data_IF_471321608233
#
_entry.id   IF_471321608233
#
_cell.length_a   1.000
_cell.length_b   1.000
_cell.length_c   1.000
_cell.angle_alpha   90.00
_cell.angle_beta   90.00
_cell.angle_gamma   90.00
#
_symmetry.space_group_name_H-M   'P 1'
#
loop_
_entity.id
_entity.type
_entity.pdbx_description
1 polymer ?
#
# COMPACT_ATOMS: atom_id res chain seq x y z
N UNK A 1 25.52 18.47 57.60
CA UNK A 1 25.85 17.80 59.43
C UNK A 1 23.88 18.67 59.39
N UNK A 2 23.61 17.29 60.11
CA UNK A 2 22.46 17.71 61.54
C UNK A 2 20.98 17.62 60.53
N UNK A 3 19.93 17.28 60.86
CA UNK A 3 18.95 16.23 61.94
C UNK A 3 18.61 16.97 62.91
N UNK A 4 17.21 17.05 62.41
CA UNK A 4 16.07 16.02 62.51
C UNK A 4 15.35 16.11 63.83
N UNK A 5 13.85 16.65 63.69
CA UNK A 5 12.79 16.05 64.73
C UNK A 5 11.76 16.40 63.94
N UNK A 6 10.51 15.69 64.32
CA UNK A 6 9.83 14.31 64.64
C UNK A 6 9.08 15.15 66.30
N UNK A 7 8.03 14.49 65.59
CA UNK A 7 6.95 13.92 66.85
C UNK A 7 5.44 14.11 66.25
N UNK A 8 4.81 13.15 65.75
CA UNK A 8 4.72 11.87 66.43
C UNK A 8 3.07 11.59 67.43
N UNK A 9 2.44 10.90 66.88
CA UNK A 9 0.84 10.50 67.54
C UNK A 9 -0.44 10.60 66.98
N UNK A 10 -0.76 9.19 67.04
CA UNK A 10 -0.94 7.61 67.55
C UNK A 10 -2.16 7.53 67.14
N UNK A 11 -2.32 5.89 66.57
CA UNK A 11 -3.21 4.83 66.79
C UNK A 11 -4.25 4.55 66.74
N UNK A 12 -5.20 3.72 66.15
CA UNK A 12 -4.82 2.15 66.30
C UNK A 12 -6.02 1.54 65.04
N UNK A 13 -5.57 0.63 64.40
CA UNK A 13 -5.61 -0.78 64.92
C UNK A 13 -6.46 -1.73 64.34
N UNK A 14 -7.14 -2.94 63.74
CA UNK A 14 -7.44 -4.12 63.92
C UNK A 14 -8.65 -4.61 63.04
N UNK A 15 -8.93 -6.03 62.67
CA UNK A 15 -9.06 -6.76 62.32
C UNK A 15 -10.18 -7.55 63.07
N UNK A 16 -11.22 -7.94 62.26
CA UNK A 16 -11.84 -9.53 62.64
C UNK A 16 -13.01 -9.70 61.49
N UNK A 17 -13.21 -10.76 60.49
CA UNK A 17 -13.01 -12.48 60.98
C UNK A 17 -14.83 -12.73 60.71
N UNK A 18 -15.20 -13.53 59.63
CA UNK A 18 -16.15 -14.17 59.41
C UNK A 18 -16.88 -14.66 60.19
N UNK A 19 -18.13 -15.14 59.43
CA UNK A 19 -19.28 -16.04 60.21
C UNK A 19 -20.27 -15.76 58.54
N UNK A 20 -21.06 -16.68 58.18
CA UNK A 20 -21.44 -18.12 58.20
C UNK A 20 -22.74 -18.31 58.69
N UNK A 21 -23.69 -19.43 57.65
CA UNK A 21 -24.76 -19.86 57.42
C UNK A 21 -25.66 -20.09 56.56
N UNK A 22 -25.51 -21.23 55.50
CA UNK A 22 -25.68 -22.86 55.65
C UNK A 22 -27.36 -22.93 55.35
N UNK A 23 -27.06 -23.96 54.32
CA UNK A 23 -28.34 -24.96 54.54
C UNK A 23 -28.90 -24.71 53.13
N UNK A 24 -29.36 -25.90 52.48
CA UNK A 24 -29.49 -27.23 52.63
C UNK A 24 -29.28 -28.00 51.16
N UNK A 25 -27.83 -28.71 50.94
CA UNK A 25 -27.75 -30.42 51.00
C UNK A 25 -29.00 -31.18 50.21
N UNK A 26 -29.24 -32.71 50.09
CA UNK A 26 -28.32 -32.85 48.85
C UNK A 26 -28.72 -34.35 48.29
N UNK A 27 -27.86 -35.17 47.37
CA UNK A 27 -28.17 -36.66 47.85
C UNK A 27 -28.37 -37.89 46.98
N UNK A 28 -27.73 -38.37 45.97
CA UNK A 28 -27.28 -40.13 45.65
C UNK A 28 -27.01 -40.29 44.95
N UNK A 29 -26.03 -41.17 44.43
CA UNK A 29 -24.92 -42.06 45.74
C UNK A 29 -24.63 -43.36 44.34
N UNK A 30 -23.12 -43.51 44.98
CA UNK A 30 -22.23 -44.33 44.05
C UNK A 30 -22.71 -46.06 44.60
N UNK A 31 -22.62 -46.78 43.31
CA UNK A 31 -22.16 -48.24 43.61
C UNK A 31 -21.80 -49.15 41.97
N UNK A 32 -20.21 -49.46 42.73
CA UNK A 32 -19.56 -50.35 41.69
C UNK A 32 -20.13 -51.88 41.25
N UNK A 33 -19.83 -53.07 40.30
CA UNK A 33 -20.37 -54.02 39.68
C UNK A 33 -20.12 -55.37 41.05
N UNK A 34 -20.41 -56.54 40.81
CA UNK A 34 -20.20 -57.24 39.66
C UNK A 34 -21.19 -58.92 39.69
N UNK A 35 -21.45 -59.27 38.33
CA UNK A 35 -21.25 -60.93 38.67
C UNK A 35 -21.77 -61.29 37.28
N UNK A 36 -20.64 -62.16 37.05
CA UNK A 36 -20.65 -63.77 35.84
C UNK A 36 -21.24 -65.14 37.01
N UNK A 37 -21.73 -65.82 36.10
CA UNK A 37 -22.18 -67.09 36.18
C UNK A 37 -22.85 -67.98 35.36
N UNK A 38 -22.33 -68.53 33.99
CA UNK A 38 -22.52 -70.25 33.91
C UNK A 38 -23.30 -70.88 33.78
N UNK A 39 -23.49 -71.28 32.63
CA UNK A 39 -23.26 -72.45 32.36
C UNK A 39 -24.40 -73.26 31.42
N UNK A 40 -24.43 -74.27 29.92
CA UNK A 40 -23.52 -75.58 29.91
C UNK A 40 -24.02 -75.98 28.54
N UNK A 41 -23.15 -76.94 27.96
CA UNK A 41 -23.54 -78.30 27.13
C UNK A 41 -23.31 -78.12 25.63
N UNK A 42 -22.18 -78.47 25.71
CA UNK A 42 -21.96 -79.79 24.71
C UNK A 42 -22.02 -80.15 23.45
N UNK A 43 -21.21 -79.93 22.14
CA UNK A 43 -21.36 -81.17 21.44
C UNK A 43 -20.32 -80.36 20.45
N UNK A 44 -19.22 -81.90 20.38
CA UNK A 44 -18.01 -81.77 19.22
C UNK A 44 -18.44 -83.66 18.81
N UNK A 45 -17.99 -83.82 17.51
CA UNK A 45 -16.99 -84.29 16.36
C UNK A 45 -17.09 -83.51 15.24
N UNK A 46 -16.46 -83.53 14.48
CA UNK A 46 -14.42 -84.01 14.40
C UNK A 46 -13.96 -83.57 12.98
N UNK A 47 -12.70 -83.69 13.07
CA UNK A 47 -11.71 -83.83 11.74
C UNK A 47 -11.35 -82.99 11.00
N UNK A 48 -10.55 -82.04 10.80
CA UNK A 48 -9.13 -81.83 10.00
C UNK A 48 -8.07 -81.21 10.26
N UNK A 49 -6.72 -81.45 10.58
CA UNK A 49 -5.51 -80.81 10.48
C UNK A 49 -5.39 -80.28 8.89
N UNK A 50 -3.92 -79.26 9.18
CA UNK A 50 -3.68 -78.15 9.94
C UNK A 50 -2.70 -77.29 8.97
N UNK A 51 -2.21 -76.24 9.73
CA UNK A 51 -1.01 -75.06 8.95
C UNK A 51 -1.26 -74.26 8.22
N UNK A 52 -1.32 -72.94 8.73
CA UNK A 52 -0.51 -71.51 9.11
C UNK A 52 0.22 -71.03 7.65
N UNK A 53 0.32 -70.30 6.58
CA UNK A 53 1.18 -69.11 7.26
C UNK A 53 0.71 -68.33 6.23
N UNK A 54 1.34 -67.21 6.13
CA UNK A 54 0.91 -65.64 4.93
C UNK A 54 -0.02 -65.03 5.62
N UNK A 55 0.17 -64.31 6.72
CA UNK A 55 -0.50 -62.91 6.82
C UNK A 55 0.70 -61.56 5.79
N UNK A 56 0.15 -62.16 4.70
CA UNK A 56 0.58 -60.43 4.07
C UNK A 56 -0.13 -59.50 4.18
N UNK A 57 0.90 -58.45 5.30
CA UNK A 57 0.54 -57.27 5.24
C UNK A 57 0.98 -56.86 4.46
N UNK A 58 0.33 -56.04 3.27
CA UNK A 58 0.31 -55.41 2.17
C UNK A 58 0.77 -53.93 3.08
N UNK A 59 1.83 -53.68 3.42
CA UNK A 59 1.75 -51.84 3.53
C UNK A 59 1.77 -51.53 1.87
N UNK A 60 0.59 -51.06 1.64
CA UNK A 60 0.57 -50.29 0.41
C UNK A 60 0.72 -48.95 -0.17
N UNK A 61 1.83 -48.37 0.02
CA UNK A 61 3.06 -47.98 -1.31
C UNK A 61 2.54 -46.29 -0.15
N UNK A 62 3.09 -45.54 0.33
CA UNK A 62 3.23 -44.26 0.59
C UNK A 62 3.54 -43.41 -1.18
N UNK A 63 4.59 -44.16 -1.97
CA UNK A 63 4.60 -43.31 -3.30
C UNK A 63 2.97 -43.02 -4.29
N UNK A 64 1.99 -43.82 -4.15
CA UNK A 64 1.00 -43.54 -4.90
C UNK A 64 0.17 -42.73 -4.19
N UNK A 65 -0.14 -42.58 -3.69
CA UNK A 65 -0.96 -40.89 -2.30
C UNK A 65 0.02 -40.27 -3.29
N UNK A 66 1.50 -40.02 -2.86
CA UNK A 66 2.50 -38.71 -3.23
C UNK A 66 2.25 -38.36 -4.75
N UNK A 67 2.21 -39.26 -5.52
CA UNK A 67 2.13 -39.03 -7.21
C UNK A 67 0.82 -38.79 -7.53
N UNK A 68 -0.41 -38.99 -7.09
CA UNK A 68 -1.70 -38.25 -6.95
C UNK A 68 -1.65 -37.10 -6.41
N UNK A 69 -1.46 -36.48 -5.67
CA UNK A 69 -1.14 -35.39 -5.13
C UNK A 69 -0.08 -34.27 -5.55
N UNK A 70 1.00 -35.21 -6.32
CA UNK A 70 1.92 -34.04 -7.18
C UNK A 70 0.83 -34.08 -8.45
N UNK A 71 0.64 -34.98 -9.06
CA UNK A 71 -0.51 -34.80 -10.38
C UNK A 71 -1.45 -33.87 -10.21
N UNK A 72 -2.38 -33.67 -8.94
CA UNK A 72 -2.81 -32.83 -8.56
C UNK A 72 -2.53 -31.30 -8.81
N UNK A 73 -1.55 -31.19 -7.81
CA UNK A 73 -0.84 -30.06 -8.04
C UNK A 73 -0.56 -29.46 -9.32
N UNK A 74 -0.09 -30.10 -9.81
CA UNK A 74 0.33 -29.74 -11.56
C UNK A 74 -1.01 -29.48 -12.02
N UNK A 75 -1.75 -30.31 -12.32
CA UNK A 75 -3.12 -29.76 -12.73
C UNK A 75 -3.47 -28.81 -12.32
N UNK A 76 -3.70 -28.68 -11.12
CA UNK A 76 -4.15 -26.83 -10.43
C UNK A 76 -3.17 -25.79 -10.44
N UNK A 77 -1.69 -26.30 -10.58
CA UNK A 77 -0.77 -24.88 -10.94
C UNK A 77 -1.13 -24.81 -12.45
N UNK A 78 -1.55 -25.49 -13.35
CA UNK A 78 -1.58 -25.56 -14.82
C UNK A 78 -2.48 -24.74 -15.16
N UNK A 79 -3.90 -25.00 -14.62
CA UNK A 79 -5.30 -24.27 -14.35
C UNK A 79 -4.97 -23.00 -14.04
N UNK A 80 -3.86 -22.36 -13.06
CA UNK A 80 -3.97 -21.30 -12.40
C UNK A 80 -3.58 -20.31 -13.05
N UNK A 81 -1.89 -20.87 -13.95
CA UNK A 81 -1.51 -20.47 -14.93
C UNK A 81 -2.23 -19.86 -16.27
N UNK A 82 -3.13 -20.71 -16.81
CA UNK A 82 -3.64 -20.36 -17.51
C UNK A 82 -4.40 -19.37 -17.31
N UNK A 83 -5.49 -19.03 -16.10
CA UNK A 83 -6.40 -18.35 -16.04
C UNK A 83 -5.58 -17.05 -15.95
N UNK A 84 -4.34 -17.41 -14.98
CA UNK A 84 -3.47 -15.33 -15.04
C UNK A 84 -3.04 -15.09 -16.59
N UNK A 85 -2.87 -16.11 -17.27
CA UNK A 85 -2.52 -15.56 -18.89
C UNK A 85 -3.68 -15.01 -19.52
N UNK A 86 -4.74 -15.49 -19.06
CA UNK A 86 -5.86 -15.32 -19.95
C UNK A 86 -6.54 -13.56 -19.31
N UNK A 87 -6.39 -13.83 -17.52
CA UNK A 87 -6.77 -12.71 -17.06
C UNK A 87 -5.52 -11.09 -17.33
N UNK A 88 -4.49 -11.76 -17.43
CA UNK A 88 -3.92 -10.44 -18.06
C UNK A 88 -3.81 -10.09 -19.39
N UNK A 89 -3.86 -10.88 -20.35
CA UNK A 89 -4.09 -10.54 -21.55
C UNK A 89 -5.58 -9.69 -21.76
N UNK A 90 -6.93 -10.32 -21.01
CA UNK A 90 -7.85 -9.32 -21.38
C UNK A 90 -8.03 -8.36 -20.63
N UNK A 91 -7.20 -7.91 -19.51
CA UNK A 91 -6.75 -6.72 -18.70
C UNK A 91 -5.65 -5.64 -19.74
N UNK A 92 -5.03 -6.17 -20.37
CA UNK A 92 -4.39 -5.64 -20.87
C UNK A 92 -4.67 -5.12 -22.48
N UNK A 93 -6.06 -6.09 -22.46
CA UNK A 93 -6.84 -5.37 -23.61
C UNK A 93 -8.01 -4.34 -23.59
N UNK A 94 -8.63 -4.21 -22.40
CA UNK A 94 -9.31 -3.62 -21.75
C UNK A 94 -8.85 -2.05 -21.40
N UNK A 95 -7.55 -2.40 -20.91
CA UNK A 95 -6.77 -1.00 -20.78
C UNK A 95 -5.67 -0.66 -22.03
N UNK A 96 -5.70 -1.03 -22.83
CA UNK A 96 -5.02 -0.27 -24.37
C UNK A 96 -5.29 1.03 -24.67
N UNK A 97 -4.04 1.13 -25.35
CA UNK A 97 -4.57 2.42 -25.95
C UNK A 97 -5.67 2.57 -27.01
N UNK A 98 -6.68 1.52 -27.83
CA UNK A 98 -7.78 1.64 -28.28
C UNK A 98 -8.52 2.29 -28.26
N UNK A 99 -9.34 3.52 -28.89
CA UNK A 99 -9.97 5.17 -28.68
C UNK A 99 -11.29 4.72 -28.60
N UNK A 100 -11.93 3.35 -28.48
CA UNK A 100 -13.68 3.49 -27.88
C UNK A 100 -13.34 1.73 -26.77
N UNK A 101 -14.11 2.78 -25.99
CA UNK A 101 -14.22 1.63 -24.85
C UNK A 101 -14.72 0.53 -24.69
N UNK A 102 -15.86 0.53 -26.22
CA UNK A 102 -16.65 -0.68 -25.99
C UNK A 102 -16.22 -1.49 -27.04
N UNK A 103 -14.87 -1.31 -28.06
CA UNK A 103 -14.38 -2.18 -28.90
C UNK A 103 -13.10 -2.43 -27.82
N UNK A 104 -12.43 -2.09 -26.83
CA UNK A 104 -11.66 -2.17 -25.94
C UNK A 104 -12.14 -3.77 -25.20
N UNK A 105 -13.24 -3.34 -24.44
CA UNK A 105 -14.13 -4.59 -23.58
C UNK A 105 -15.04 -5.54 -24.76
N UNK A 106 -15.35 -5.56 -25.84
CA UNK A 106 -15.86 -6.88 -26.76
C UNK A 106 -14.44 -7.43 -27.20
N UNK A 107 -13.57 -6.73 -27.65
CA UNK A 107 -12.02 -7.46 -27.67
C UNK A 107 -11.56 -8.47 -26.92
N UNK A 108 -11.56 -7.67 -25.38
CA UNK A 108 -11.14 -8.70 -24.10
C UNK A 108 -11.98 -9.84 -23.82
N UNK A 109 -13.43 -9.54 -24.04
CA UNK A 109 -14.25 -10.76 -23.98
C UNK A 109 -14.29 -11.74 -25.46
N UNK A 110 -13.88 -11.30 -26.42
CA UNK A 110 -13.84 -11.88 -27.41
C UNK A 110 -12.58 -12.84 -27.40
N UNK A 111 -11.45 -12.29 -27.35
CA UNK A 111 -10.10 -12.71 -26.50
C UNK A 111 -10.09 -13.98 -25.33
N UNK A 112 -11.51 -13.89 -24.21
CA UNK A 112 -11.13 -14.70 -23.34
C UNK A 112 -12.35 -15.98 -23.70
N UNK A 113 -13.46 -15.92 -24.69
CA UNK A 113 -14.01 -16.72 -25.16
C UNK A 113 -13.05 -17.29 -25.90
N UNK A 114 -12.10 -16.93 -26.81
CA UNK A 114 -11.53 -17.88 -27.84
C UNK A 114 -10.36 -18.41 -26.44
N UNK A 115 -9.99 -17.98 -25.71
CA UNK A 115 -9.14 -18.21 -24.57
C UNK A 115 -9.46 -19.87 -24.16
N UNK A 116 -10.49 -19.46 -23.73
CA UNK A 116 -11.15 -20.58 -22.70
C UNK A 116 -11.74 -21.92 -23.77
N UNK A 117 -11.89 -21.55 -25.04
CA UNK A 117 -12.19 -22.44 -26.08
C UNK A 117 -11.25 -23.20 -26.41
N UNK A 118 -10.01 -22.31 -26.95
CA UNK A 118 -8.65 -23.17 -27.24
C UNK A 118 -7.83 -24.12 -26.70
N UNK A 119 -8.55 -23.79 -24.94
CA UNK A 119 -7.37 -24.31 -23.74
C UNK A 119 -7.89 -25.55 -22.92
N UNK A 120 -9.21 -25.52 -23.19
CA UNK A 120 -10.49 -26.75 -22.56
C UNK A 120 -11.34 -27.29 -23.66
N UNK A 121 -11.65 -26.59 -24.82
CA UNK A 121 -12.80 -27.67 -25.20
C UNK A 121 -12.12 -27.89 -26.62
N UNK A 122 -11.43 -27.36 -27.36
CA UNK A 122 -10.75 -27.65 -29.08
C UNK A 122 -10.09 -28.84 -28.64
N UNK A 123 -9.32 -29.49 -27.41
CA UNK A 123 -8.23 -30.84 -27.44
C UNK A 123 -7.35 -30.42 -28.61
N UNK A 124 -7.43 -29.81 -29.36
CA UNK A 124 -6.08 -29.92 -30.73
C UNK A 124 -5.10 -29.36 -30.37
N UNK A 125 -4.23 -29.89 -30.45
CA UNK A 125 -2.25 -28.50 -30.71
C UNK A 125 -2.67 -27.22 -31.24
N UNK A 126 -3.32 -27.35 -32.37
CA UNK A 126 -3.13 -26.20 -33.55
C UNK A 126 -4.49 -25.18 -32.81
N UNK A 127 -5.45 -25.37 -32.00
CA UNK A 127 -5.98 -24.53 -31.57
C UNK A 127 -4.69 -23.77 -29.68
N UNK A 128 -3.91 -24.91 -29.07
CA UNK A 128 -3.09 -23.94 -28.28
C UNK A 128 -2.10 -23.31 -28.93
N UNK A 129 -1.83 -23.65 -30.15
CA UNK A 129 -0.70 -23.35 -30.87
C UNK A 129 -1.32 -21.75 -31.47
N UNK A 130 -2.80 -21.21 -31.59
CA UNK A 130 -3.44 -20.74 -32.23
C UNK A 130 -3.40 -19.39 -30.93
N UNK A 131 -3.51 -19.96 -29.70
CA UNK A 131 -3.76 -18.96 -28.72
C UNK A 131 -2.88 -18.31 -27.87
N UNK A 132 -1.53 -19.44 -28.32
CA UNK A 132 0.04 -18.91 -27.69
C UNK A 132 0.39 -17.85 -28.85
N UNK A 133 0.20 -18.20 -29.91
CA UNK A 133 0.10 -16.66 -30.92
C UNK A 133 -0.79 -15.48 -30.66
N UNK A 134 -1.76 -15.82 -30.52
CA UNK A 134 -2.28 -14.83 -30.47
C UNK A 134 -2.10 -13.85 -29.07
N UNK A 135 -2.01 -14.67 -27.82
CA UNK A 135 -1.49 -13.82 -26.66
C UNK A 135 -0.26 -13.23 -26.84
N UNK A 136 1.03 -13.74 -27.63
CA UNK A 136 2.06 -13.29 -28.20
C UNK A 136 1.95 -11.89 -28.74
N UNK A 137 0.97 -11.87 -29.16
CA UNK A 137 0.66 -11.02 -30.48
C UNK A 137 0.40 -9.78 -29.61
N UNK A 138 -0.75 -10.25 -28.39
CA UNK A 138 -0.94 -9.10 -27.18
C UNK A 138 -0.40 -8.52 -26.40
N UNK A 139 0.89 -9.10 -26.29
CA UNK A 139 1.90 -9.16 -25.89
C UNK A 139 2.94 -7.92 -26.10
N UNK A 140 3.13 -8.21 -27.41
CA UNK A 140 3.78 -7.68 -28.12
C UNK A 140 3.48 -6.11 -27.96
N UNK A 141 1.84 -6.09 -28.69
CA UNK A 141 0.95 -4.93 -28.82
C UNK A 141 1.07 -3.96 -27.34
N UNK A 142 0.82 -4.87 -26.41
CA UNK A 142 1.20 -4.25 -25.12
C UNK A 142 2.45 -3.50 -24.62
N UNK A 143 3.32 -4.44 -25.18
CA UNK A 143 4.56 -3.92 -24.74
C UNK A 143 4.99 -2.64 -25.59
N UNK A 144 4.68 -2.24 -26.84
CA UNK A 144 4.45 -1.72 -27.81
C UNK A 144 4.18 -0.22 -27.95
N UNK A 145 2.12 -0.10 -26.38
CA UNK A 145 2.28 0.91 -26.61
C UNK A 145 3.15 1.93 -26.02
N UNK A 146 3.12 3.25 -26.80
CA UNK A 146 4.37 4.66 -25.97
C UNK A 146 3.47 5.19 -25.05
N UNK A 147 3.91 5.81 -24.22
CA UNK A 147 3.41 7.08 -23.26
C UNK A 147 3.42 7.83 -24.07
N UNK A 148 2.53 9.02 -23.72
CA UNK A 148 2.34 10.70 -24.49
C UNK A 148 1.80 11.65 -23.76
N UNK A 149 2.24 12.88 -24.31
CA UNK A 149 1.88 13.93 -23.78
C UNK A 149 0.37 14.50 -24.65
N UNK A 150 0.42 14.27 -25.83
CA UNK A 150 -0.53 14.23 -26.43
C UNK A 150 -2.06 13.72 -26.22
N UNK A 151 -2.41 13.99 -25.27
CA UNK A 151 -4.08 13.43 -24.96
C UNK A 151 -4.88 14.10 -24.18
N UNK A 152 -5.97 14.09 -24.06
CA UNK A 152 -7.36 15.16 -23.43
C UNK A 152 -6.68 14.89 -21.95
N UNK A 153 -5.86 15.34 -21.26
CA UNK A 153 -5.88 15.39 -19.97
C UNK A 153 -7.04 15.92 -18.76
N UNK A 154 -7.11 14.65 -17.72
CA UNK A 154 -8.08 16.07 -16.42
C UNK A 154 -7.32 17.40 -16.28
N UNK A 155 -8.60 18.27 -16.14
CA UNK A 155 -7.63 19.69 -16.15
C UNK A 155 -7.01 19.72 -14.84
N UNK A 156 -6.61 19.06 -13.64
CA UNK A 156 -6.17 19.21 -12.45
C UNK A 156 -5.13 18.31 -12.65
N UNK A 157 -4.44 17.87 -13.84
CA UNK A 157 -3.17 17.31 -13.99
C UNK A 157 -3.00 17.93 -15.60
N UNK A 158 -3.18 18.53 -16.20
CA UNK A 158 -3.04 19.00 -17.28
C UNK A 158 -1.92 19.41 -17.98
N UNK A 159 -1.31 20.32 -17.28
CA UNK A 159 -0.01 20.95 -17.26
C UNK A 159 1.03 20.25 -16.33
N UNK A 160 2.21 20.18 -17.29
CA UNK A 160 3.37 19.39 -16.86
C UNK A 160 3.91 20.53 -16.06
N UNK A 161 4.52 20.53 -14.96
CA UNK A 161 5.57 21.37 -14.79
C UNK A 161 7.09 21.66 -15.07
N UNK A 162 7.92 22.69 -15.07
CA UNK A 162 8.84 22.60 -15.73
C UNK A 162 9.83 23.63 -14.79
N UNK A 163 11.56 22.68 -14.43
CA UNK A 163 12.06 24.04 -13.23
C UNK A 163 13.36 24.46 -14.43
N UNK A 164 14.00 25.23 -13.89
CA UNK A 164 15.17 26.49 -14.85
C UNK A 164 15.92 26.33 -13.91
N UNK A 165 17.21 25.32 -13.41
CA UNK A 165 18.13 26.09 -12.73
C UNK A 165 19.03 27.01 -13.18
N UNK A 166 19.59 28.18 -12.44
CA UNK A 166 20.62 28.71 -12.76
C UNK A 166 21.20 28.93 -11.69
N UNK A 167 22.03 28.32 -11.02
CA UNK A 167 22.98 28.39 -10.05
C UNK A 167 22.17 28.15 -8.92
N UNK A 168 22.09 29.00 -7.82
CA UNK A 168 21.77 29.14 -6.72
C UNK A 168 20.01 29.58 -7.09
N UNK A 169 19.17 30.35 -8.35
CA UNK A 169 17.95 30.85 -7.95
C UNK A 169 17.39 29.72 -9.22
N UNK A 170 16.43 29.15 -8.92
CA UNK A 170 15.55 28.09 -9.39
C UNK A 170 14.28 28.85 -9.70
N UNK A 171 13.55 28.67 -10.68
CA UNK A 171 12.36 29.39 -11.28
C UNK A 171 11.52 27.71 -11.91
N UNK A 172 10.46 27.69 -11.29
CA UNK A 172 9.40 26.61 -12.08
C UNK A 172 8.19 27.08 -12.27
N UNK A 173 7.98 27.09 -13.20
CA UNK A 173 6.47 26.51 -13.87
C UNK A 173 5.47 25.93 -14.14
N UNK A 174 4.43 26.60 -14.41
CA UNK A 174 3.62 24.81 -13.61
C UNK A 174 3.06 24.89 -12.78
N UNK A 175 3.42 25.72 -11.18
CA UNK A 175 2.85 25.24 -10.10
C UNK A 175 2.24 25.48 -9.90
N UNK A 176 1.05 24.75 -9.46
CA UNK A 176 -0.92 24.62 -9.23
C UNK A 176 -0.77 25.20 -7.85
N UNK A 177 -2.04 26.64 -8.23
CA UNK A 177 -2.36 26.64 -6.78
C UNK A 177 -4.00 27.25 -6.75
N UNK A 178 -4.39 25.65 -7.35
CA UNK A 178 -6.25 25.99 -7.61
C UNK A 178 -7.05 26.13 -6.74
N UNK A 179 -7.98 26.86 -6.69
CA UNK A 179 -8.97 27.61 -5.82
C UNK A 179 -10.01 26.74 -6.07
N UNK A 180 -10.84 25.36 -4.58
CA UNK A 180 -11.60 24.51 -4.89
C UNK A 180 -13.04 25.20 -4.18
N UNK A 181 -14.03 24.42 -4.88
CA UNK A 181 -15.64 24.52 -4.52
C UNK A 181 -16.18 23.05 -3.68
N UNK A 182 -15.42 22.17 -4.55
CA UNK A 182 -15.26 21.07 -4.39
C UNK A 182 -14.06 19.66 -4.51
N UNK A 183 -14.45 18.66 -4.57
CA UNK A 183 -13.35 17.51 -5.18
C UNK A 183 -13.17 17.69 -6.73
N UNK A 184 -14.14 18.46 -7.42
CA UNK A 184 -14.60 18.09 -8.64
C UNK A 184 -14.93 19.33 -9.51
N UNK A 185 -15.15 20.82 -8.52
CA UNK A 185 -15.72 21.82 -8.66
C UNK A 185 -14.48 22.87 -8.30
N UNK A 186 -13.45 23.00 -9.27
CA UNK A 186 -12.28 23.85 -8.87
C UNK A 186 -12.27 25.06 -10.10
N UNK A 187 -11.07 26.23 -9.99
CA UNK A 187 -10.86 26.80 -10.98
C UNK A 187 -9.21 26.89 -10.88
N UNK A 188 -8.56 26.40 -12.26
CA UNK A 188 -7.65 26.17 -12.89
C UNK A 188 -6.45 27.31 -12.21
N UNK A 189 -5.40 27.05 -11.83
CA UNK A 189 -4.73 28.42 -11.62
C UNK A 189 -2.85 27.50 -11.60
N UNK A 190 -2.38 28.47 -12.48
CA UNK A 190 -0.95 28.18 -12.39
C UNK A 190 0.14 29.27 -12.60
N UNK A 191 0.84 28.68 -11.50
CA UNK A 191 1.77 30.15 -11.39
C UNK A 191 3.68 29.91 -12.28
N UNK A 192 3.80 31.28 -11.83
CA UNK A 192 5.68 30.88 -11.89
C UNK A 192 6.04 30.74 -10.53
N UNK A 193 7.00 30.11 -9.91
CA UNK A 193 7.43 30.63 -8.57
C UNK A 193 8.90 30.74 -8.82
N UNK A 194 9.62 31.38 -8.20
CA UNK A 194 11.06 31.74 -7.88
C UNK A 194 11.49 31.11 -6.35
N UNK A 195 12.41 30.12 -6.68
CA UNK A 195 12.93 29.98 -4.84
C UNK A 195 14.76 29.97 -5.22
N UNK A 196 15.17 29.71 -4.05
CA UNK A 196 17.08 30.20 -3.82
C UNK A 196 17.00 28.87 -3.24
N UNK A 197 18.34 27.50 -3.03
CA UNK A 197 18.79 26.99 -2.85
C UNK A 197 19.10 27.18 -1.42
N UNK A 198 19.76 28.04 -1.23
CA UNK A 198 19.97 28.97 -0.56
C UNK A 198 19.34 29.08 0.67
N UNK A 199 18.23 29.59 0.68
CA UNK A 199 16.83 29.35 1.59
C UNK A 199 16.19 28.14 1.81
N UNK A 200 16.49 27.09 1.08
CA UNK A 200 16.01 25.45 1.89
C UNK A 200 15.93 25.02 3.05
N UNK A 201 15.69 24.86 3.78
CA UNK A 201 15.79 24.69 5.05
C UNK A 201 15.14 23.35 5.36
N UNK A 202 14.35 22.61 4.93
CA UNK A 202 13.85 21.25 5.35
C UNK A 202 13.18 20.67 4.06
N UNK A 203 12.56 20.04 4.12
CA UNK A 203 11.61 18.74 3.62
C UNK A 203 10.43 18.49 5.09
N UNK A 204 9.17 18.45 5.04
CA UNK A 204 8.50 17.61 5.45
C UNK A 204 7.57 17.09 4.58
N UNK A 205 7.35 15.97 5.21
CA UNK A 205 6.91 14.66 4.93
C UNK A 205 5.39 14.49 5.03
N UNK A 206 4.50 14.17 4.09
CA UNK A 206 2.96 13.81 4.35
C UNK A 206 2.46 12.10 3.89
N UNK A 207 1.57 11.93 4.25
CA UNK A 207 1.08 10.62 4.08
C UNK A 207 -0.59 11.05 4.49
N UNK A 208 -1.38 10.49 3.78
CA UNK A 208 -2.92 10.57 3.02
C UNK A 208 -3.58 9.12 2.92
N UNK A 209 -4.66 9.42 3.44
CA UNK A 209 -5.58 8.15 3.02
C UNK A 209 -6.92 8.35 3.13
N UNK A 210 -6.92 7.81 1.63
CA UNK A 210 -8.60 7.77 1.03
C UNK A 210 -9.16 6.82 1.67
N UNK A 211 -8.58 5.82 1.96
CA UNK A 211 -9.52 4.33 2.93
C UNK A 211 -8.25 4.13 3.91
N UNK A 212 -9.07 3.34 5.14
CA UNK A 212 -7.67 3.15 6.32
C UNK A 212 -7.11 1.38 5.67
N UNK A 213 -5.98 1.97 6.13
CA UNK A 213 -5.19 0.36 5.39
C UNK A 213 -3.58 0.86 5.45
N UNK A 214 -2.73 -0.43 4.80
CA UNK A 214 -1.50 -0.57 4.56
C UNK A 214 -0.81 0.33 3.42
N UNK A 215 -2.21 1.13 2.52
CA UNK A 215 -1.68 2.18 1.10
C UNK A 215 -2.11 3.53 1.54
N UNK A 216 -1.22 4.17 1.14
CA UNK A 216 -1.64 5.32 1.52
C UNK A 216 -1.24 6.25 0.23
N UNK A 217 -1.39 7.44 0.28
CA UNK A 217 -0.94 8.55 -1.04
C UNK A 217 0.33 9.42 0.28
N UNK A 218 1.39 9.44 -0.38
CA UNK A 218 2.63 9.57 0.13
C UNK A 218 2.95 11.16 -0.90
N UNK A 219 3.73 11.88 -0.45
CA UNK A 219 4.14 13.39 -1.13
C UNK A 219 5.05 14.34 -0.26
N UNK A 220 5.92 15.23 -0.53
CA UNK A 220 6.39 16.21 0.44
C UNK A 220 6.39 17.57 0.63
N UNK A 221 7.13 18.24 0.86
CA UNK A 221 6.93 19.52 0.95
C UNK A 221 7.90 20.29 1.20
N UNK A 222 8.81 21.14 0.06
CA UNK A 222 10.22 21.56 0.48
C UNK A 222 9.95 22.91 1.16
N UNK A 223 10.98 23.36 2.28
CA UNK A 223 10.21 24.73 3.28
C UNK A 223 11.38 25.24 2.80
N UNK A 224 11.42 26.54 2.70
CA UNK A 224 12.14 27.58 2.33
C UNK A 224 11.77 28.79 3.87
N UNK A 225 13.48 29.66 3.93
CA UNK A 225 13.62 30.43 4.93
C UNK A 225 13.10 31.76 4.77
N UNK A 226 12.67 32.17 3.45
CA UNK A 226 11.96 33.68 2.98
C UNK A 226 10.97 33.02 1.43
N UNK A 227 10.42 31.81 1.76
CA UNK A 227 9.51 31.68 0.13
C UNK A 227 8.38 30.60 0.88
N UNK A 228 7.46 30.88 0.48
CA UNK A 228 6.18 29.83 0.86
C UNK A 228 6.61 28.16 0.11
N UNK A 229 6.22 27.68 1.24
CA UNK A 229 6.80 25.54 0.91
C UNK A 229 6.00 25.69 -0.38
N UNK A 230 6.84 24.52 -1.14
CA UNK A 230 6.35 24.12 -2.24
C UNK A 230 6.06 22.35 -1.95
N UNK A 231 4.72 22.09 -2.49
CA UNK A 231 4.21 20.87 -1.94
C UNK A 231 4.61 19.96 -3.84
N UNK A 232 4.86 18.75 -3.33
CA UNK A 232 5.34 17.93 -4.36
C UNK A 232 4.88 16.45 -4.66
N UNK A 233 4.53 16.23 -5.45
CA UNK A 233 3.40 14.88 -5.21
C UNK A 233 3.45 14.27 -7.11
N UNK A 234 3.75 12.79 -6.47
CA UNK A 234 4.00 12.09 -7.20
C UNK A 234 2.41 11.33 -7.91
N UNK A 235 1.96 12.07 -8.82
CA UNK A 235 0.81 11.71 -9.26
C UNK A 235 0.29 10.48 -10.67
N UNK A 236 -0.88 9.88 -10.93
CA UNK A 236 -1.30 9.74 -12.13
C UNK A 236 -1.79 10.43 -12.67
N UNK A 237 -1.45 10.93 -14.26
CA UNK A 237 -2.17 11.63 -15.11
C UNK A 237 -3.28 10.93 -15.94
N UNK A 238 -4.70 10.86 -15.29
CA UNK A 238 -5.80 10.33 -16.23
C UNK A 238 -5.89 11.31 -17.42
N UNK A 239 -6.10 10.51 -18.35
CA UNK A 239 -7.11 11.64 -19.55
C UNK A 239 -8.65 11.94 -18.75
N UNK A 240 -9.29 12.99 -19.42
CA UNK A 240 -10.33 13.64 -18.68
C UNK A 240 -11.38 12.38 -18.45
N UNK A 241 -11.86 11.38 -19.56
CA UNK A 241 -12.64 10.13 -18.90
C UNK A 241 -12.63 9.52 -18.35
N UNK A 242 -11.58 9.44 -17.58
CA UNK A 242 -10.75 8.24 -17.16
C UNK A 242 -10.76 8.95 -14.94
N UNK A 243 -11.61 7.40 -14.55
CA UNK A 243 -11.61 7.56 -12.97
C UNK A 243 -10.54 7.22 -12.21
N UNK A 244 -9.80 7.01 -11.61
CA UNK A 244 -8.77 6.52 -10.65
C UNK A 244 -9.28 4.90 -10.25
N UNK A 245 -8.35 4.02 -11.16
CA UNK A 245 -8.83 2.66 -11.03
C UNK A 245 -7.09 1.94 -9.99
N UNK A 246 -6.91 1.16 -9.09
CA UNK A 246 -5.77 0.58 -9.11
C UNK A 246 -5.37 -0.05 -9.78
N UNK A 247 -6.38 -1.18 -10.19
CA UNK A 247 -5.80 -2.65 -11.40
C UNK A 247 -5.63 -1.57 -12.94
N UNK A 248 -6.13 -0.69 -12.66
CA UNK A 248 -5.98 0.07 -14.37
C UNK A 248 -4.14 0.94 -14.33
N UNK A 249 -4.13 0.72 -13.12
CA UNK A 249 -2.89 1.69 -12.80
C UNK A 249 -1.20 0.86 -12.90
N UNK A 250 -1.91 -0.81 -12.72
CA UNK A 250 -0.79 -1.88 -13.25
C UNK A 250 -1.06 -2.19 -14.72
N UNK A 251 -1.53 -1.42 -15.27
CA UNK A 251 -1.61 -1.64 -17.05
C UNK A 251 -0.95 -0.19 -17.49
N UNK A 252 -0.95 -0.03 -18.77
CA UNK A 252 0.01 1.48 -19.17
C UNK A 252 -1.52 2.23 -19.78
N UNK A 253 -2.44 2.23 -18.64
CA UNK A 253 -3.34 3.30 -18.52
C UNK A 253 -3.38 5.05 -18.04
N UNK A 254 -2.32 5.00 -17.43
CA UNK A 254 -2.08 6.43 -16.78
C UNK A 254 -0.62 6.74 -17.22
N UNK A 255 -0.40 7.87 -17.64
CA UNK A 255 1.18 8.74 -17.49
C UNK A 255 1.64 9.13 -16.13
N UNK A 256 2.77 9.27 -15.91
CA UNK A 256 3.34 9.82 -14.58
C UNK A 256 3.18 11.40 -14.30
N UNK A 257 2.73 12.05 -13.58
CA UNK A 257 3.16 13.23 -13.51
C UNK A 257 3.38 13.86 -12.03
N UNK A 258 4.34 15.17 -11.70
CA UNK A 258 5.09 15.49 -10.63
C UNK A 258 3.79 16.62 -10.41
N UNK A 259 2.79 17.02 -9.84
CA UNK A 259 2.13 17.91 -9.33
C UNK A 259 3.01 18.43 -8.31
N UNK A 260 3.27 19.86 -8.98
CA UNK A 260 4.16 21.04 -8.01
C UNK A 260 2.48 22.15 -7.49
N UNK A 261 3.18 22.33 -6.28
CA UNK A 261 1.48 23.62 -6.12
C UNK A 261 2.39 23.79 -4.42
N UNK A 262 1.27 24.55 -4.68
CA UNK A 262 0.74 25.49 -2.96
C UNK A 262 0.69 24.07 -2.28
N UNK A 263 0.67 24.37 -0.74
CA UNK A 263 0.42 23.06 0.31
C UNK A 263 -1.20 23.70 0.42
N UNK A 264 -1.65 24.74 0.23
CA UNK A 264 -3.30 25.43 0.37
C UNK A 264 -4.10 23.95 -0.89
N UNK A 265 -3.29 24.32 -2.26
CA UNK A 265 -3.79 23.31 -3.22
C UNK A 265 -3.08 21.63 -2.61
N UNK A 266 -2.43 21.56 -2.33
CA UNK A 266 -2.11 20.14 -2.97
C UNK A 266 -2.77 19.23 -1.39
N UNK A 267 -1.94 19.87 -0.57
CA UNK A 267 -2.77 19.65 1.09
C UNK A 267 -4.06 20.04 1.31
N UNK A 268 -4.70 20.78 1.04
CA UNK A 268 -6.18 21.62 1.33
C UNK A 268 -7.10 20.89 0.29
N UNK A 269 -6.74 20.14 -0.71
CA UNK A 269 -8.04 18.79 -1.76
C UNK A 269 -8.30 18.05 -1.07
N UNK A 270 -7.05 17.30 -0.15
CA UNK A 270 -6.92 16.28 0.74
C UNK A 270 -7.79 16.30 1.98
N UNK A 271 -7.48 17.17 2.72
CA UNK A 271 -8.56 17.00 3.94
C UNK A 271 -9.59 17.85 3.89
N UNK A 272 -9.73 19.11 3.12
CA UNK A 272 -11.04 20.08 3.00
C UNK A 272 -12.45 19.45 1.98
N UNK A 273 -11.54 18.94 0.73
CA UNK A 273 -12.94 18.44 0.04
C UNK A 273 -12.56 16.52 -0.32
N UNK A 274 -11.74 15.91 -0.20
CA UNK A 274 -11.64 14.55 -0.44
C UNK A 274 -11.95 14.00 0.75
N UNK A 275 -12.29 14.39 1.61
CA UNK A 275 -12.20 14.10 3.36
C UNK A 275 -11.38 12.55 3.60
N UNK A 276 -10.40 12.95 3.21
CA UNK A 276 -8.54 12.54 3.28
C UNK A 276 -8.46 12.19 4.68
N UNK A 277 -8.03 11.46 5.24
CA UNK A 277 -6.64 11.06 6.32
C UNK A 277 -5.53 11.44 6.13
N UNK A 278 -4.96 13.10 6.84
CA UNK A 278 -3.36 13.14 6.09
C UNK A 278 -2.55 13.92 7.39
N UNK A 279 -1.70 13.15 7.47
CA UNK A 279 -0.78 13.49 8.58
C UNK A 279 0.68 14.28 8.15
N UNK A 280 1.29 15.24 8.51
CA UNK A 280 2.76 15.80 8.74
C UNK A 280 3.51 15.66 9.47
N UNK A 281 4.89 15.63 8.98
CA UNK A 281 5.57 14.85 9.48
C UNK A 281 6.72 15.86 9.26
N UNK A 282 7.34 16.47 10.17
CA UNK A 282 9.04 16.95 10.13
C UNK A 282 9.99 16.46 9.67
N UNK A 283 10.67 16.18 8.89
CA UNK A 283 12.10 15.43 8.78
C UNK A 283 13.36 15.89 9.46
N UNK A 284 13.77 14.94 10.00
CA UNK A 284 15.01 15.46 10.53
C UNK A 284 16.20 15.29 9.92
N UNK A 285 16.60 15.98 8.62
CA UNK A 285 17.59 16.02 8.00
C UNK A 285 18.15 17.50 7.58
N UNK A 286 19.70 17.18 7.36
CA UNK A 286 20.28 18.00 6.84
C UNK A 286 19.67 19.38 5.71
N UNK A 287 20.11 20.69 5.79
CA UNK A 287 20.01 21.71 4.62
C UNK A 287 20.36 20.89 3.53
N UNK A 288 21.50 20.43 3.67
CA UNK A 288 22.50 19.72 2.57
C UNK A 288 21.31 18.43 1.51
N UNK A 289 20.86 17.91 2.66
CA UNK A 289 19.88 16.33 2.40
C UNK A 289 18.50 17.34 1.36
N UNK A 290 18.08 18.13 1.83
CA UNK A 290 16.89 18.82 1.52
C UNK A 290 17.04 19.65 0.17
N UNK A 291 17.98 20.39 -0.22
CA UNK A 291 19.05 20.58 -1.30
C UNK A 291 18.99 19.55 -2.68
N UNK A 292 19.74 18.50 -1.87
CA UNK A 292 20.08 17.56 -2.74
C UNK A 292 18.90 16.62 -3.14
N UNK A 293 18.08 16.64 -2.53
CA UNK A 293 16.38 15.85 -2.42
C UNK A 293 15.13 16.97 -3.64
N UNK A 294 15.69 18.57 -3.22
CA UNK A 294 15.26 19.28 -4.18
C UNK A 294 15.50 18.54 -5.71
N UNK A 295 17.03 19.23 -5.95
CA UNK A 295 17.58 19.15 -7.12
C UNK A 295 17.24 17.54 -7.80
N UNK A 296 16.97 16.52 -7.54
CA UNK A 296 16.36 15.28 -7.76
C UNK A 296 14.92 15.42 -8.37
N UNK A 297 14.71 15.85 -7.33
CA UNK A 297 12.86 16.25 -8.17
C UNK A 297 12.87 17.03 -9.03
N UNK A 298 13.66 18.37 -8.86
CA UNK A 298 13.26 18.94 -10.23
C UNK A 298 14.02 18.39 -11.55
N UNK A 299 15.21 17.65 -11.74
CA UNK A 299 15.16 16.87 -12.75
C UNK A 299 14.44 15.90 -13.02
N UNK A 300 13.71 15.40 -12.30
CA UNK A 300 12.89 14.21 -12.48
C UNK A 300 11.71 14.68 -12.94
N UNK A 301 11.00 15.98 -12.46
CA UNK A 301 10.46 16.65 -13.26
C UNK A 301 10.58 17.25 -14.79
N UNK A 302 11.77 17.71 -14.74
CA UNK A 302 12.23 18.11 -16.27
C UNK A 302 12.45 16.93 -17.46
N UNK A 303 12.92 15.84 -17.10
CA UNK A 303 12.67 14.66 -17.63
C UNK A 303 11.34 13.86 -17.97
N UNK A 304 10.42 14.11 -16.99
CA UNK A 304 9.10 14.17 -17.45
C UNK A 304 8.47 14.97 -18.21
N UNK A 305 8.96 16.32 -18.18
CA UNK A 305 8.17 17.31 -19.01
C UNK A 305 8.77 16.57 -20.30
N UNK A 306 9.94 16.12 -20.80
CA UNK A 306 10.47 15.97 -22.42
C UNK A 306 10.52 14.91 -22.68
N UNK A 307 9.79 13.64 -21.58
CA UNK A 307 9.70 12.14 -22.23
C UNK A 307 8.61 11.78 -21.11
N UNK A 308 7.58 11.82 -22.04
CA UNK A 308 5.81 10.91 -21.34
C UNK A 308 6.59 9.27 -20.60
N UNK A 309 6.29 9.05 -19.46
CA UNK A 309 6.45 7.86 -18.82
C UNK A 309 4.93 7.18 -18.24
N UNK A 310 5.19 5.85 -18.25
CA UNK A 310 3.76 4.87 -18.27
C UNK A 310 3.81 5.19 -16.61
N UNK A 311 2.89 5.60 -15.28
CA UNK A 311 3.00 5.27 -14.09
C UNK A 311 2.63 3.78 -13.75
N UNK A 312 3.79 3.41 -13.00
CA UNK A 312 3.59 1.80 -12.37
C UNK A 312 3.66 2.45 -10.60
N UNK A 313 2.65 1.89 -10.44
CA UNK A 313 2.40 1.63 -8.51
C UNK A 313 3.72 1.16 -8.13
N UNK A 314 4.42 0.06 -8.51
CA UNK A 314 5.82 -0.62 -7.47
C UNK A 314 6.79 0.30 -7.79
N UNK A 315 7.51 0.91 -9.07
CA UNK A 315 8.62 1.50 -9.06
C UNK A 315 8.83 3.01 -8.90
N UNK A 316 7.65 3.93 -9.30
CA UNK A 316 7.51 5.36 -9.10
C UNK A 316 6.63 6.08 -8.37
N UNK A 317 6.61 5.34 -6.95
CA UNK A 317 5.90 6.30 -6.04
C UNK A 317 6.75 7.22 -5.25
N UNK A 318 6.09 8.27 -4.64
CA UNK A 318 6.95 8.82 -3.75
C UNK A 318 8.01 8.39 -2.77
N UNK A 319 7.34 7.50 -2.27
CA UNK A 319 7.70 6.13 -0.94
C UNK A 319 9.59 6.04 -2.01
N UNK A 320 9.30 5.29 -3.09
CA UNK A 320 10.63 4.73 -3.76
C UNK A 320 11.36 5.78 -3.99
N UNK A 321 11.03 6.79 -4.51
CA UNK A 321 12.18 7.86 -5.01
C UNK A 321 12.69 8.56 -3.48
N UNK A 322 11.82 8.85 -2.31
CA UNK A 322 12.79 9.22 -0.94
C UNK A 322 13.55 8.34 -0.55
N UNK A 323 13.18 7.02 -0.39
CA UNK A 323 14.12 5.71 0.05
C UNK A 323 14.94 5.30 -0.77
N UNK A 324 15.04 5.66 -2.35
CA UNK A 324 16.08 5.28 -3.14
C UNK A 324 16.94 6.66 -2.69
N UNK A 325 17.16 7.94 -2.42
CA UNK A 325 17.79 9.03 -2.16
C UNK A 325 18.29 9.03 -1.11
N UNK A 326 17.30 8.74 -0.04
CA UNK A 326 17.77 8.32 1.66
C UNK A 326 19.15 7.59 1.82
N UNK A 327 18.69 6.49 1.09
CA UNK A 327 20.07 5.28 0.84
C UNK A 327 21.04 5.93 0.44
N UNK A 328 21.19 6.63 -0.56
CA UNK A 328 21.78 7.52 -1.31
C UNK A 328 23.19 8.32 -0.55
N UNK A 329 22.44 9.25 -0.09
CA UNK A 329 22.83 9.87 0.99
C UNK A 329 23.55 9.48 2.43
N UNK A 330 22.67 8.70 2.93
CA UNK A 330 22.74 7.91 4.37
C UNK A 330 23.80 6.54 4.27
N UNK A 331 24.25 6.50 3.24
CA UNK A 331 25.21 5.18 2.72
C UNK A 331 25.70 3.74 3.16
N UNK A 332 23.61 3.73 2.89
CA UNK A 332 23.39 2.64 3.70
C UNK A 332 23.04 1.36 3.15
N UNK A 333 23.19 0.24 3.57
CA UNK A 333 22.68 -1.15 2.06
C UNK A 333 21.57 -1.77 2.96
N UNK A 334 20.79 -0.90 3.27
CA UNK A 334 19.23 -0.82 3.90
C UNK A 334 18.58 -1.81 3.38
N UNK A 335 18.47 -3.45 3.79
CA UNK A 335 17.50 -3.91 3.19
C UNK A 335 16.14 -3.78 2.77
N UNK A 336 15.93 -4.59 1.66
CA UNK A 336 14.15 -3.94 1.26
C UNK A 336 13.28 -4.40 2.71
N UNK A 337 12.81 -3.05 2.98
CA UNK A 337 11.55 -3.51 4.11
C UNK A 337 10.54 -3.09 2.81
N UNK A 338 8.94 -4.37 3.68
CA UNK A 338 7.92 -4.14 3.22
C UNK A 338 6.89 -2.72 2.42
N UNK A 339 7.69 -2.09 3.73
CA UNK A 339 6.69 -0.56 4.45
C UNK A 339 7.30 -0.10 3.15
N UNK A 340 8.08 -0.24 1.88
CA UNK A 340 8.28 0.26 0.99
C UNK A 340 7.29 0.28 -0.06
N UNK A 341 6.89 -0.72 0.00
CA UNK A 341 5.90 -0.66 -1.03
C UNK A 341 4.53 -1.11 -0.37
N UNK A 342 4.24 -1.21 0.92
CA UNK A 342 3.09 -0.72 1.57
C UNK A 342 3.52 0.21 2.27
N UNK A 343 3.18 1.75 1.16
CA UNK A 343 3.81 3.18 1.55
C UNK A 343 2.47 3.90 2.39
N UNK A 344 1.55 3.11 2.83
CA UNK A 344 0.76 3.48 4.32
C UNK A 344 1.34 3.12 5.36
N UNK A 345 2.35 2.36 5.50
CA UNK A 345 3.36 2.11 6.66
C UNK A 345 4.50 3.12 7.00
N UNK A 346 4.77 3.88 5.58
CA UNK A 346 5.80 4.54 6.01
C UNK A 346 6.14 5.41 6.72
N UNK A 347 5.52 6.26 7.05
CA UNK A 347 5.69 6.83 8.59
C UNK A 347 6.46 6.36 9.70
N UNK A 348 5.93 5.08 9.78
CA UNK A 348 6.50 3.89 10.60
C UNK A 348 8.24 3.52 10.49
N UNK A 349 8.04 3.48 9.56
CA UNK A 349 9.64 3.17 8.75
C UNK A 349 10.30 4.72 9.26
N UNK A 350 10.03 5.76 8.81
CA UNK A 350 10.84 7.10 9.45
C UNK A 350 11.14 6.63 10.53
N UNK A 351 9.68 7.11 11.87
CA UNK A 351 10.31 6.98 12.76
C UNK A 351 11.42 5.55 13.41
N UNK A 352 11.50 4.48 12.59
CA UNK A 352 12.34 3.45 13.31
C UNK A 352 13.35 3.67 13.01
N UNK A 353 14.08 4.35 11.68
CA UNK A 353 15.00 4.90 11.03
C UNK A 353 15.59 6.27 12.08
N UNK A 354 14.92 7.30 12.72
CA UNK A 354 15.26 8.29 13.54
C UNK A 354 15.04 9.29 12.57
N UNK A 355 14.31 9.40 11.69
CA UNK A 355 13.86 10.76 10.43
C UNK A 355 12.63 11.72 11.22
N UNK A 356 12.45 11.29 11.97
CA UNK A 356 10.83 12.48 12.05
C UNK A 356 10.82 11.92 14.44
N UNK A 357 10.07 12.92 14.65
CA UNK A 357 10.89 12.71 16.07
C UNK A 357 10.53 11.35 16.73
N UNK A 358 11.55 10.60 17.25
CA UNK A 358 11.20 9.31 18.06
C UNK A 358 11.11 10.05 19.90
N UNK A 359 11.01 11.37 20.30
CA UNK A 359 10.87 11.40 21.78
C UNK A 359 9.90 11.15 22.17
N UNK A 360 8.65 10.98 21.20
CA UNK A 360 7.08 10.77 21.65
C UNK A 360 6.71 9.23 21.17
N UNK A 361 6.17 7.94 21.67
CA UNK A 361 5.87 7.14 21.10
C UNK A 361 4.89 7.18 19.91
N UNK A 362 5.65 6.52 18.72
CA UNK A 362 4.93 7.01 17.60
C UNK A 362 3.16 6.83 17.67
N UNK A 363 2.54 5.68 18.08
CA UNK A 363 1.27 6.38 18.30
C UNK A 363 0.42 8.08 18.66
N UNK A 364 1.68 8.34 19.66
CA UNK A 364 1.09 9.57 19.99
C UNK A 364 1.64 10.65 19.26
N UNK A 365 2.76 10.38 18.44
CA UNK A 365 3.77 10.80 17.36
C UNK A 365 2.37 10.74 16.47
N UNK A 366 2.15 10.53 15.25
CA UNK A 366 0.74 10.04 14.77
C UNK A 366 -0.12 11.38 14.81
N UNK A 367 -0.40 10.66 16.26
CA UNK A 367 -2.17 11.64 16.59
C UNK A 367 -1.77 13.25 16.27
N UNK A 368 -0.26 13.49 17.07
CA UNK A 368 -0.40 15.05 17.06
C UNK A 368 0.12 15.04 15.46
N UNK A 369 0.42 14.50 14.83
CA UNK A 369 0.68 14.91 13.19
C UNK A 369 -0.42 14.70 12.03
N UNK A 370 -1.31 14.11 12.98
CA UNK A 370 -2.82 14.51 11.96
C UNK A 370 -3.11 15.83 11.83
N UNK A 371 -3.31 16.28 10.78
CA UNK A 371 -3.33 17.99 10.62
C UNK A 371 -5.15 18.64 9.81
N UNK A 372 -5.96 17.48 9.49
CA UNK A 372 -7.19 17.46 8.93
C UNK A 372 -8.16 18.84 9.90
N UNK A 373 -8.20 18.92 10.97
CA UNK A 373 -8.47 19.93 11.88
C UNK A 373 -8.22 21.20 11.27
N UNK A 374 -6.91 21.60 11.48
CA UNK A 374 -5.56 22.67 11.18
C UNK A 374 -6.25 22.98 9.77
N UNK A 375 -6.50 22.15 8.92
CA UNK A 375 -6.37 22.61 7.41
C UNK A 375 -7.48 23.13 6.89
N UNK A 376 -8.62 22.15 7.92
CA UNK A 376 -10.11 22.78 7.79
C UNK A 376 -10.50 23.76 8.60
N UNK A 377 -9.57 24.14 9.41
CA UNK A 377 -9.82 25.52 9.98
C UNK A 377 -9.33 26.54 9.17
N UNK A 378 -7.88 26.54 8.44
CA UNK A 378 -7.45 27.44 7.85
C UNK A 378 -8.04 27.63 6.29
N UNK A 379 -9.00 26.69 5.76
CA UNK A 379 -9.20 26.94 4.78
C UNK A 379 -8.43 27.67 3.69
N UNK A 380 -8.79 28.95 2.76
CA UNK A 380 -8.37 29.31 1.96
C UNK A 380 -7.33 30.39 2.79
N UNK A 381 -7.04 30.53 4.34
CA UNK A 381 -6.07 31.57 5.04
C UNK A 381 -5.13 31.57 4.02
N UNK A 382 -4.25 32.83 4.04
CA UNK A 382 -2.69 32.82 3.10
C UNK A 382 -1.92 32.52 3.99
N UNK A 383 -1.76 32.21 5.25
CA UNK A 383 -1.29 31.50 6.48
C UNK A 383 -1.49 30.22 6.47
N UNK A 384 -2.28 28.92 5.69
CA UNK A 384 -2.48 27.74 5.61
C UNK A 384 -1.28 27.03 5.99
N UNK A 385 0.04 26.83 5.60
CA UNK A 385 1.47 26.50 5.71
C UNK A 385 1.80 26.68 7.19
N UNK A 386 1.62 27.76 7.81
CA UNK A 386 2.10 28.39 8.92
C UNK A 386 1.16 27.56 9.63
N UNK A 387 -0.58 27.17 9.67
CA UNK A 387 -1.10 26.60 10.45
C UNK A 387 -1.36 25.60 10.40
N UNK A 388 -1.12 24.79 9.65
CA UNK A 388 -0.69 23.29 9.55
C UNK A 388 0.48 22.69 10.34
N UNK A 389 1.13 23.41 10.40
CA UNK A 389 2.48 23.28 11.19
C UNK A 389 2.55 23.68 12.95
N UNK A 390 1.37 24.75 13.26
CA UNK A 390 1.17 25.01 14.65
C UNK A 390 0.86 23.60 15.53
N UNK A 391 1.83 23.57 16.36
CA UNK A 391 2.16 22.43 17.65
C UNK A 391 2.68 21.63 16.82
N UNK A 392 3.00 20.91 15.71
CA UNK A 392 3.45 19.98 14.97
C UNK A 392 5.23 19.69 16.20
N UNK A 393 4.99 18.30 16.43
CA UNK A 393 6.22 17.70 17.10
C UNK A 393 7.47 18.27 16.48
N UNK A 394 8.62 18.74 16.91
CA UNK A 394 9.74 19.30 16.06
C UNK A 394 10.19 17.71 15.38
N UNK A 395 10.92 18.69 14.00
CA UNK A 395 11.79 17.41 13.13
C UNK A 395 13.10 16.73 13.82
#
# INVERSE_FOLDING_TARGET
MRRAQRDDRCLSSRSFSCGARTDRQPGHERQEPPRATTGSGQDVPSGAHPVSSAVEHERGIPGFRLRRLLHAARRALGFVLKLGLIGWAALAIHYSNLPWGWLRTTLAVAFTAFAIWALWFANAKGARAAFAVVFLLVLAWWIAIPPSHDRLWREDVAVMPRAFIEGDRVRITGVRDFDYRSATDFMPRYETREVFLSDLSGVDFYISYWMPGPVGHTFVSFVFDNAPPLSVSIEIRPESHEGYAPIASMFKQFELIYVVGSERDVVGVRTNFRDEDVYLFRIDASREFARELFRVYLERINELADRPEFYHLLSNSCTVNIVRYARSAAGSDARPDIRHYLNGLFDSFLYDIGLIDTTLPFGELRRRSWINEKAQAAQDAPDFSERIRYSLPPG
#
